data_IF_502561135206
#
_entry.id   IF_502561135206
#
_cell.length_a   1.000
_cell.length_b   1.000
_cell.length_c   1.000
_cell.angle_alpha   90.00
_cell.angle_beta   90.00
_cell.angle_gamma   90.00
#
_symmetry.space_group_name_H-M   'P 1'
#
loop_
_entity.id
_entity.type
_entity.pdbx_description
1 polymer ?
#
# COMPACT_ATOMS: atom_id res chain seq x y z
N UNK A 1 23.38 -12.38 15.77
CA UNK A 1 22.11 -12.81 16.67
C UNK A 1 20.68 -12.12 15.92
N UNK A 2 19.69 -12.69 15.74
CA UNK A 2 18.65 -11.86 15.17
C UNK A 2 18.04 -10.64 15.77
N UNK A 3 17.76 -10.21 15.38
CA UNK A 3 16.81 -8.85 16.00
C UNK A 3 15.67 -8.21 15.25
N UNK A 4 14.70 -7.63 15.89
CA UNK A 4 13.44 -7.37 15.75
C UNK A 4 13.26 -5.94 15.87
N UNK A 5 13.13 -5.25 14.90
CA UNK A 5 12.97 -3.41 14.90
C UNK A 5 11.22 -3.28 14.99
N UNK A 6 10.65 -3.28 16.00
CA UNK A 6 9.07 -2.64 16.17
C UNK A 6 9.13 -1.35 15.83
N UNK A 7 8.41 -0.67 15.27
CA UNK A 7 8.06 0.34 14.63
C UNK A 7 6.70 0.75 14.43
N UNK A 8 6.59 1.82 15.24
CA UNK A 8 5.52 2.49 15.57
C UNK A 8 5.09 3.88 15.06
N UNK A 9 4.53 4.06 14.01
CA UNK A 9 4.04 5.38 13.57
C UNK A 9 2.81 5.79 14.25
N UNK A 10 2.82 6.93 15.05
CA UNK A 10 1.51 8.00 15.42
C UNK A 10 1.21 9.14 14.28
N UNK A 11 -0.08 8.93 13.51
CA UNK A 11 -0.10 9.67 12.75
C UNK A 11 -1.80 10.46 12.77
N UNK A 12 -2.06 11.72 12.90
CA UNK A 12 -3.87 11.71 11.97
C UNK A 12 -3.98 11.75 11.13
N UNK A 13 -4.98 10.76 10.82
CA UNK A 13 -5.96 10.71 9.35
C UNK A 13 -5.99 12.03 9.15
N UNK A 14 -5.59 12.60 7.80
CA UNK A 14 -5.67 13.71 7.24
C UNK A 14 -7.33 13.98 7.01
N UNK A 15 -7.60 15.18 6.72
CA UNK A 15 -9.17 15.53 7.28
C UNK A 15 -10.20 15.01 8.52
N UNK A 16 -9.36 14.56 9.53
CA UNK A 16 -10.21 13.71 10.82
C UNK A 16 -9.32 14.32 11.72
N UNK A 17 -9.72 14.53 13.07
CA UNK A 17 -9.08 14.29 14.21
C UNK A 17 -8.87 13.00 15.02
N UNK A 18 -9.03 12.08 14.13
CA UNK A 18 -8.53 10.66 14.34
C UNK A 18 -7.08 10.36 14.66
N UNK A 19 -6.39 10.06 15.57
CA UNK A 19 -5.52 9.73 15.54
C UNK A 19 -5.05 8.03 15.60
N UNK A 20 -4.15 7.89 15.22
CA UNK A 20 -3.95 6.33 15.00
C UNK A 20 -2.32 5.95 14.99
N UNK A 21 -1.91 4.80 15.12
CA UNK A 21 -1.09 4.16 15.68
C UNK A 21 -0.65 2.96 15.14
N UNK A 22 0.11 2.67 13.62
CA UNK A 22 0.13 1.64 12.99
C UNK A 22 1.08 0.94 13.32
N UNK A 23 1.04 -0.18 14.05
CA UNK A 23 2.35 -0.84 14.42
C UNK A 23 2.77 -1.91 13.24
N UNK A 24 4.12 -1.83 13.30
CA UNK A 24 4.91 -2.84 12.46
C UNK A 24 6.43 -3.20 13.02
N UNK A 25 6.79 -4.29 12.60
CA UNK A 25 8.08 -4.99 13.24
C UNK A 25 8.92 -4.96 12.02
N UNK A 26 10.01 -4.77 11.85
CA UNK A 26 11.07 -4.49 11.06
C UNK A 26 11.88 -5.44 11.16
N UNK A 27 12.44 -6.24 9.94
CA UNK A 27 12.99 -7.45 9.87
C UNK A 27 13.83 -8.49 8.66
N UNK A 28 14.23 -9.00 8.62
CA UNK A 28 14.87 -9.63 7.08
C UNK A 28 13.47 -10.51 6.46
N UNK A 29 12.48 -10.43 5.46
CA UNK A 29 12.23 -11.38 4.90
C UNK A 29 12.65 -12.08 4.20
N UNK A 30 12.63 -13.39 4.13
CA UNK A 30 13.13 -13.96 2.74
C UNK A 30 11.99 -13.94 0.80
N UNK A 31 13.06 -13.48 0.22
CA UNK A 31 12.33 -12.98 -1.00
C UNK A 31 12.13 -14.82 -1.43
N UNK A 32 11.13 -14.92 -1.90
CA UNK A 32 10.28 -15.81 -3.00
C UNK A 32 9.95 -15.41 -4.22
N UNK A 33 9.73 -16.87 -5.08
CA UNK A 33 9.16 -16.25 -6.69
C UNK A 33 7.85 -16.02 -6.80
N UNK A 34 7.28 -15.27 -6.91
CA UNK A 34 5.41 -15.02 -7.11
C UNK A 34 4.80 -16.65 -7.50
N UNK A 35 5.45 -17.15 -8.42
CA UNK A 35 4.76 -18.52 -8.77
C UNK A 35 4.88 -19.64 -7.18
N UNK A 36 5.74 -19.49 -5.85
CA UNK A 36 5.68 -20.14 -4.90
C UNK A 36 4.52 -19.60 -4.03
N UNK A 37 3.70 -18.80 -4.81
CA UNK A 37 2.49 -17.88 -4.01
C UNK A 37 2.42 -17.63 -2.26
N UNK A 38 3.74 -17.63 -1.49
CA UNK A 38 4.23 -16.68 -0.52
C UNK A 38 4.13 -15.10 -0.35
N UNK A 39 4.28 -14.90 -1.60
CA UNK A 39 4.02 -13.34 -1.74
C UNK A 39 3.12 -12.68 -2.79
N UNK A 40 2.30 -12.09 -2.55
CA UNK A 40 0.83 -11.78 -3.09
C UNK A 40 1.31 -10.37 -3.66
N UNK A 41 1.48 -10.27 -5.00
CA UNK A 41 1.93 -8.36 -5.41
C UNK A 41 0.13 -8.16 -6.17
N UNK A 42 0.02 -6.90 -6.06
CA UNK A 42 -1.47 -6.60 -6.32
C UNK A 42 -1.30 -4.92 -7.36
N UNK A 43 0.20 -5.16 -8.02
CA UNK A 43 0.41 -4.31 -8.91
C UNK A 43 1.86 -4.99 -10.57
N UNK A 44 1.08 -4.98 -11.16
CA UNK A 44 2.30 -5.23 -12.17
C UNK A 44 3.21 -3.88 -12.35
N UNK A 45 4.46 -4.30 -12.34
CA UNK A 45 5.44 -3.43 -12.42
C UNK A 45 5.94 -3.15 -13.86
N UNK A 46 6.32 -1.68 -13.86
CA UNK A 46 7.18 -1.03 -15.37
C UNK A 46 8.64 -1.17 -15.60
N UNK A 47 9.19 -1.78 -16.56
CA UNK A 47 10.52 -2.04 -16.64
C UNK A 47 11.48 -0.93 -16.51
N UNK A 48 11.01 0.29 -16.59
CA UNK A 48 12.25 1.47 -16.59
C UNK A 48 12.59 1.95 -15.61
N UNK A 49 11.63 1.97 -13.95
CA UNK A 49 11.90 2.36 -12.71
C UNK A 49 12.94 1.39 -11.96
N UNK A 50 13.39 0.29 -12.37
CA UNK A 50 13.77 -1.41 -12.28
C UNK A 50 15.43 -1.55 -12.32
N UNK A 51 15.36 -0.39 -13.30
CA UNK A 51 17.12 -0.66 -13.69
C UNK A 51 17.62 0.19 -13.15
N UNK A 52 17.41 1.43 -13.19
CA UNK A 52 18.35 2.39 -12.17
C UNK A 52 18.50 1.88 -10.83
N UNK A 53 17.58 1.40 -10.40
CA UNK A 53 17.41 0.63 -8.80
C UNK A 53 18.57 -0.30 -8.48
N UNK A 54 18.36 -1.43 -9.75
CA UNK A 54 18.93 -2.62 -9.80
C UNK A 54 20.59 -1.89 -9.83
N UNK A 55 20.95 -1.19 -10.91
CA UNK A 55 22.02 -0.37 -10.81
C UNK A 55 22.86 -0.28 -9.76
N UNK A 56 21.86 1.02 -8.97
CA UNK A 56 22.23 1.16 -7.63
C UNK A 56 22.31 0.05 -6.81
N UNK A 57 22.00 -0.52 -6.56
CA UNK A 57 22.45 -2.26 -5.78
C UNK A 57 23.19 -2.82 -5.68
N UNK A 58 23.83 -2.89 -7.42
CA UNK A 58 24.85 -3.29 -7.65
C UNK A 58 26.16 -2.54 -7.41
N UNK A 59 26.06 -1.16 -7.25
CA UNK A 59 27.02 -0.02 -7.11
C UNK A 59 27.04 -0.88 -5.54
N UNK A 60 26.31 -0.98 -4.52
CA UNK A 60 26.42 -0.28 -3.42
C UNK A 60 26.34 -1.57 -2.24
N UNK A 61 25.75 -2.98 -3.31
CA UNK A 61 25.03 -3.63 -2.26
C UNK A 61 24.02 -3.96 -1.31
N UNK A 62 23.69 -2.93 -1.09
CA UNK A 62 22.82 -1.95 -0.75
C UNK A 62 21.45 -1.62 -0.66
N UNK A 63 20.12 -2.09 0.11
CA UNK A 63 18.89 -2.33 -0.29
C UNK A 63 18.27 -0.99 0.65
N UNK A 64 18.10 0.03 -0.38
CA UNK A 64 17.81 1.29 0.55
C UNK A 64 15.68 1.29 0.79
N UNK A 65 15.51 1.42 1.43
CA UNK A 65 14.53 1.31 2.11
C UNK A 65 13.56 0.03 2.09
N UNK A 66 12.33 -0.26 3.09
CA UNK A 66 11.79 -0.78 3.46
C UNK A 66 10.59 -1.46 2.50
N UNK A 67 10.77 -2.81 2.48
CA UNK A 67 9.28 -3.00 1.48
C UNK A 67 8.06 -3.63 2.74
N UNK A 68 6.79 -3.11 2.02
CA UNK A 68 5.71 -2.84 3.23
C UNK A 68 4.74 -3.58 3.00
N UNK A 69 5.04 -4.86 3.53
CA UNK A 69 4.25 -5.75 3.53
C UNK A 69 3.29 -6.32 4.91
N UNK A 70 1.69 -6.54 4.32
CA UNK A 70 1.06 -7.02 4.88
C UNK A 70 1.05 -8.51 5.09
N UNK A 71 -0.26 -9.07 6.54
CA UNK A 71 0.04 -10.28 6.88
C UNK A 71 -1.26 -10.13 7.43
N UNK A 72 -2.06 -11.48 7.51
CA UNK A 72 -3.04 -11.89 8.18
C UNK A 72 -2.66 -11.93 9.38
N UNK A 73 -3.56 -11.33 10.34
CA UNK A 73 -3.60 -11.64 12.08
C UNK A 73 -4.48 -11.12 13.16
N UNK A 74 -5.67 -11.99 12.87
CA UNK A 74 -6.96 -10.80 13.59
C UNK A 74 -6.62 -10.85 15.05
N UNK A 75 -6.24 -12.13 15.50
CA UNK A 75 -5.75 -12.16 17.05
C UNK A 75 -4.92 -11.32 17.33
N UNK A 76 -4.14 -10.29 16.57
CA UNK A 76 -3.23 -9.82 16.91
C UNK A 76 -2.39 -9.97 17.84
N UNK A 77 -1.64 -11.20 17.94
CA UNK A 77 -0.52 -12.42 18.56
C UNK A 77 0.77 -11.46 17.97
N UNK A 78 1.43 -11.67 16.92
CA UNK A 78 2.28 -10.74 17.06
C UNK A 78 2.42 -9.27 17.43
N UNK A 79 1.62 -8.41 17.27
CA UNK A 79 1.75 -7.31 18.03
C UNK A 79 1.42 -7.63 19.38
N UNK A 80 0.58 -8.35 20.06
CA UNK A 80 0.41 -8.36 21.83
C UNK A 80 2.14 -8.85 22.11
N UNK A 81 2.92 -9.94 21.42
CA UNK A 81 4.01 -10.49 21.99
C UNK A 81 5.36 -8.87 22.17
N UNK A 82 4.95 -8.11 21.15
CA UNK A 82 5.98 -6.95 20.77
C UNK A 82 5.71 -6.35 21.74
N UNK A 83 3.98 -5.64 21.69
CA UNK A 83 3.35 -4.77 23.17
C UNK A 83 4.14 -5.17 24.34
N UNK A 84 4.05 -6.42 24.84
CA UNK A 84 4.77 -7.34 26.32
C UNK A 84 6.03 -6.89 26.44
N UNK A 85 7.16 -7.22 24.96
CA UNK A 85 8.47 -6.80 25.02
C UNK A 85 9.22 -5.14 25.60
N UNK A 86 7.95 -3.91 24.70
CA UNK A 86 7.74 -3.20 24.74
C UNK A 86 8.03 -2.32 26.02
N UNK A 87 6.77 -3.05 27.15
CA UNK A 87 6.38 -2.41 28.07
C UNK A 87 7.36 -1.91 29.19
N UNK A 88 7.65 -0.84 29.30
CA UNK A 88 7.98 0.08 30.71
C UNK A 88 9.37 -0.07 29.28
N UNK A 89 9.69 0.44 28.14
CA UNK A 89 10.76 0.19 27.46
C UNK A 89 11.02 1.76 26.57
N UNK A 90 11.71 2.76 26.99
CA UNK A 90 11.52 3.69 25.90
C UNK A 90 12.41 2.93 24.53
N UNK A 91 12.06 3.88 23.08
CA UNK A 91 12.27 3.47 21.63
C UNK A 91 14.05 4.36 21.89
N UNK A 92 14.44 3.58 21.38
CA UNK A 92 16.11 3.64 20.68
C UNK A 92 16.49 4.72 19.67
N UNK A 93 14.75 5.16 19.10
CA UNK A 93 14.52 5.98 18.19
C UNK A 93 13.13 6.87 18.08
N UNK A 94 13.64 8.30 18.61
CA UNK A 94 12.35 8.78 18.41
C UNK A 94 12.34 10.33 17.28
N UNK A 95 11.25 10.12 15.99
CA UNK A 95 11.64 11.60 15.72
C UNK A 95 10.27 11.50 15.23
N UNK A 96 9.86 13.19 14.81
CA UNK A 96 8.70 13.83 14.09
C UNK A 96 9.12 14.18 12.90
N UNK A 97 8.64 13.31 11.82
CA UNK A 97 8.60 13.85 10.40
C UNK A 97 7.84 15.25 10.34
N UNK A 98 8.22 15.76 9.08
CA UNK A 98 7.76 17.04 8.22
C UNK A 98 6.03 17.01 8.44
N UNK A 99 5.73 16.07 8.52
CA UNK A 99 3.76 15.97 8.25
C UNK A 99 3.59 15.88 9.99
N UNK A 100 4.54 15.28 11.19
CA UNK A 100 3.83 15.44 12.27
C UNK A 100 3.60 14.14 13.06
N UNK A 101 3.90 12.91 11.63
CA UNK A 101 4.15 11.99 12.00
C UNK A 101 5.10 11.74 13.12
N UNK A 102 5.11 10.52 14.34
CA UNK A 102 6.04 10.68 15.19
C UNK A 102 5.89 8.63 15.34
N UNK A 103 7.52 8.65 15.01
CA UNK A 103 8.24 7.87 14.25
C UNK A 103 8.76 7.25 15.72
N UNK A 104 8.59 6.24 16.44
CA UNK A 104 9.12 5.50 17.89
C UNK A 104 9.62 4.29 16.70
N UNK A 105 11.05 3.80 16.93
CA UNK A 105 11.30 2.30 17.06
C UNK A 105 12.47 2.01 18.13
N UNK A 106 12.01 0.71 18.06
CA UNK A 106 12.63 -0.19 19.54
C UNK A 106 13.64 -1.32 18.75
N UNK A 107 14.26 -1.93 19.56
CA UNK A 107 15.26 -2.96 19.60
C UNK A 107 15.04 -4.12 20.06
N UNK A 108 14.56 -5.19 19.57
CA UNK A 108 14.55 -6.98 20.79
C UNK A 108 15.50 -7.33 19.95
N UNK A 109 16.33 -8.12 21.04
CA UNK A 109 17.14 -9.26 21.38
C UNK A 109 16.99 -10.37 21.74
N UNK A 110 15.41 -10.49 22.42
CA UNK A 110 15.21 -11.26 22.98
C UNK A 110 14.68 -12.17 22.17
N UNK A 111 15.62 -13.66 22.22
CA UNK A 111 15.47 -14.90 21.28
C UNK A 111 14.01 -15.84 21.52
N UNK A 112 13.22 -15.55 22.75
CA UNK A 112 12.31 -16.44 22.89
C UNK A 112 11.11 -15.34 22.10
N UNK A 113 10.83 -14.38 22.26
CA UNK A 113 10.21 -13.15 21.46
C UNK A 113 10.41 -13.45 19.96
N UNK A 114 11.29 -13.55 19.72
CA UNK A 114 11.71 -13.41 18.21
C UNK A 114 11.08 -14.60 17.77
N UNK A 115 11.90 -16.40 18.38
CA UNK A 115 11.21 -17.12 18.26
C UNK A 115 9.79 -17.48 18.17
N UNK A 116 9.14 -16.20 18.57
CA UNK A 116 7.69 -16.66 18.90
C UNK A 116 6.83 -15.48 17.83
N UNK A 117 7.40 -14.70 17.36
CA UNK A 117 6.95 -14.16 16.53
C UNK A 117 7.37 -14.62 14.83
N UNK A 118 8.50 -15.59 14.54
CA UNK A 118 9.11 -16.47 13.97
C UNK A 118 8.04 -17.69 13.22
N UNK A 119 7.38 -18.25 14.66
CA UNK A 119 6.27 -19.01 14.14
C UNK A 119 5.22 -18.92 13.90
N UNK A 120 4.62 -17.63 14.96
CA UNK A 120 3.53 -17.16 13.71
C UNK A 120 3.55 -16.75 12.81
N UNK A 121 4.38 -16.13 11.99
CA UNK A 121 4.97 -15.72 10.52
C UNK A 121 4.82 -16.62 9.66
N UNK A 122 5.73 -17.79 10.41
CA UNK A 122 6.02 -18.83 9.26
C UNK A 122 5.05 -19.38 7.84
N UNK A 123 4.32 -19.02 8.21
CA UNK A 123 2.81 -20.44 7.73
C UNK A 123 2.15 -18.62 6.72
N UNK A 124 2.52 -17.85 6.86
CA UNK A 124 1.02 -16.64 6.44
C UNK A 124 1.97 -16.61 4.86
N UNK A 125 1.10 -15.85 4.67
CA UNK A 125 1.08 -15.07 2.91
C UNK A 125 1.18 -13.55 3.54
N UNK A 126 2.38 -13.12 2.62
CA UNK A 126 2.32 -11.54 2.60
C UNK A 126 1.88 -11.13 1.62
N UNK A 127 1.55 -9.70 1.32
CA UNK A 127 1.02 -8.78 0.70
C UNK A 127 1.74 -7.78 0.44
N UNK A 128 2.24 -7.54 -0.56
CA UNK A 128 3.23 -5.88 -0.87
C UNK A 128 2.13 -4.96 -0.77
N UNK A 129 2.26 -4.22 0.45
CA UNK A 129 1.34 -2.99 0.16
C UNK A 129 2.44 -1.60 -0.38
N UNK A 130 3.37 -1.34 -0.69
CA UNK A 130 4.43 -0.79 -1.60
C UNK A 130 6.20 -1.44 -1.55
N UNK A 131 6.67 -0.86 -2.72
CA UNK A 131 7.67 -1.74 -2.80
C UNK A 131 7.91 -2.64 -4.05
N UNK A 132 6.68 -3.01 -4.70
CA UNK A 132 7.16 -3.70 -5.66
C UNK A 132 8.33 -4.14 -6.45
N UNK A 133 8.52 -2.86 -6.70
CA UNK A 133 9.94 -2.85 -7.95
C UNK A 133 10.67 -3.20 -7.06
N UNK A 134 11.38 -2.44 -5.64
CA UNK A 134 12.34 -3.13 -4.76
C UNK A 134 12.59 -4.38 -4.79
N UNK A 135 10.99 -5.22 -4.72
CA UNK A 135 10.80 -6.65 -4.11
C UNK A 135 11.57 -7.06 -5.52
N UNK A 136 10.92 -7.03 -6.90
CA UNK A 136 11.91 -7.64 -8.42
C UNK A 136 12.75 -7.22 -8.39
N UNK A 137 13.51 -5.66 -8.03
CA UNK A 137 15.02 -5.76 -7.87
C UNK A 137 16.02 -6.60 -7.10
N UNK A 138 15.26 -6.36 -5.42
CA UNK A 138 16.27 -7.51 -4.57
C UNK A 138 15.93 -9.25 -5.17
N UNK A 139 15.23 -9.39 -5.54
CA UNK A 139 15.08 -10.64 -6.20
C UNK A 139 15.64 -11.10 -7.21
N UNK A 140 15.83 -10.21 -8.53
CA UNK A 140 16.74 -10.14 -10.01
C UNK A 140 18.36 -9.96 -9.22
N UNK A 141 18.31 -9.20 -8.10
CA UNK A 141 20.42 -9.15 -7.51
C UNK A 141 20.30 -10.33 -7.22
N UNK A 142 19.43 -11.24 -6.16
CA UNK A 142 20.00 -12.31 -5.35
C UNK A 142 19.94 -13.52 -6.46
N UNK A 143 19.02 -13.41 -7.64
CA UNK A 143 19.55 -14.81 -8.96
C UNK A 143 20.56 -14.63 -9.15
N UNK A 144 21.09 -13.06 -9.48
CA UNK A 144 22.31 -12.33 -10.56
C UNK A 144 23.71 -13.49 -9.35
N UNK A 145 23.78 -13.37 -7.82
CA UNK A 145 24.65 -13.07 -6.93
C UNK A 145 24.87 -15.13 -6.72
N UNK A 146 23.31 -15.65 -6.93
CA UNK A 146 23.58 -17.25 -6.75
C UNK A 146 23.67 -17.96 -7.78
N UNK A 147 23.34 -17.09 -9.35
CA UNK A 147 24.24 -17.69 -10.84
C UNK A 147 25.87 -17.19 -10.86
N UNK A 148 26.36 -16.33 -9.86
CA UNK A 148 27.95 -16.15 -9.53
C UNK A 148 28.44 -16.77 -9.04
N UNK A 149 27.81 -17.96 -7.61
CA UNK A 149 28.46 -18.53 -6.79
C UNK A 149 28.53 -17.93 -5.76
N UNK A 150 28.04 -16.37 -5.20
CA UNK A 150 28.22 -16.31 -3.89
C UNK A 150 27.28 -16.43 -2.88
N UNK A 151 27.47 -16.83 -1.92
CA UNK A 151 29.00 -16.92 -0.90
C UNK A 151 29.26 -17.70 0.39
N UNK A 152 30.89 -18.14 0.54
CA UNK A 152 30.96 -17.95 2.03
C UNK A 152 32.00 -17.21 2.44
N UNK A 153 31.73 -16.29 3.02
CA UNK A 153 31.51 -16.23 4.93
C UNK A 153 30.37 -15.45 4.86
N UNK A 154 29.33 -15.43 5.56
CA UNK A 154 28.15 -14.30 6.47
C UNK A 154 26.90 -14.73 5.78
N UNK A 155 26.84 -15.97 5.09
CA UNK A 155 25.82 -16.73 4.98
C UNK A 155 24.06 -16.83 5.04
N UNK A 156 23.72 -15.66 5.49
CA UNK A 156 22.47 -14.96 5.86
C UNK A 156 21.33 -14.25 5.23
N UNK A 157 21.98 -13.86 4.11
CA UNK A 157 21.22 -12.55 3.76
C UNK A 157 20.84 -11.94 2.13
N UNK A 158 21.30 -13.30 1.21
CA UNK A 158 21.06 -12.77 -0.14
C UNK A 158 19.93 -13.03 -0.39
N UNK A 159 19.02 -14.27 0.29
CA UNK A 159 17.72 -14.18 -0.39
C UNK A 159 16.58 -13.47 0.85
N UNK A 160 17.18 -12.20 1.41
CA UNK A 160 16.29 -11.85 2.32
C UNK A 160 16.24 -10.21 1.85
N UNK A 161 15.20 -9.50 2.20
CA UNK A 161 15.47 -8.33 1.66
C UNK A 161 14.82 -7.51 3.35
N UNK A 162 15.10 -6.29 3.36
CA UNK A 162 14.18 -5.12 5.08
C UNK A 162 13.28 -5.30 4.82
N UNK A 163 12.23 -5.71 5.16
CA UNK A 163 10.77 -5.27 5.08
C UNK A 163 10.25 -5.18 6.47
N UNK A 164 9.43 -4.26 6.61
CA UNK A 164 7.94 -3.49 7.35
C UNK A 164 7.03 -4.62 7.09
N UNK A 165 6.76 -5.23 8.27
CA UNK A 165 5.40 -6.22 8.14
C UNK A 165 4.76 -5.40 9.33
N UNK A 166 3.27 -5.65 8.59
CA UNK A 166 2.05 -4.51 9.24
C UNK A 166 0.53 -5.98 9.40
N UNK A 167 0.41 -6.08 10.18
CA UNK A 167 -0.86 -6.75 10.20
C UNK A 167 -2.14 -5.88 9.38
N UNK A 168 -2.57 -6.57 8.71
CA UNK A 168 -4.10 -6.10 7.81
C UNK A 168 -5.25 -5.97 8.81
N UNK A 169 -5.10 -6.06 9.91
CA UNK A 169 -6.15 -6.17 10.95
C UNK A 169 -5.52 -5.61 11.67
N UNK A 170 -4.52 -4.60 11.46
CA UNK A 170 -4.26 -3.29 12.51
C UNK A 170 -5.07 -2.22 12.27
N UNK A 171 -5.29 -1.80 13.96
CA UNK A 171 -6.54 -0.58 13.82
C UNK A 171 -5.92 0.14 13.56
N UNK A 172 -4.59 0.67 13.89
CA UNK A 172 -4.12 1.53 12.76
C UNK A 172 -3.46 1.64 11.65
N UNK A 173 -3.88 0.97 10.65
CA UNK A 173 -3.52 0.62 9.45
C UNK A 173 -4.74 1.30 8.93
N UNK A 174 -4.73 2.33 8.25
CA UNK A 174 -5.63 3.16 7.23
C UNK A 174 -5.12 3.38 5.93
N UNK A 175 -5.88 3.00 5.24
CA UNK A 175 -5.94 2.77 3.32
C UNK A 175 -7.05 3.94 2.83
N UNK A 176 -6.13 5.28 2.72
CA UNK A 176 -7.21 6.57 2.40
C UNK A 176 -7.43 6.42 0.70
N UNK A 177 -8.41 7.61 0.08
CA UNK A 177 -8.65 7.58 -1.16
C UNK A 177 -7.48 7.82 -1.96
N UNK A 178 -7.08 6.95 -3.33
CA UNK A 178 -6.28 7.51 -4.14
C UNK A 178 -6.57 8.34 -5.02
N UNK A 179 -5.78 9.72 -5.51
CA UNK A 179 -6.28 10.39 -6.16
C UNK A 179 -5.70 10.13 -7.53
N UNK A 180 -6.32 10.57 -8.99
CA UNK A 180 -5.50 10.52 -9.88
C UNK A 180 -5.13 11.72 -10.22
N UNK A 181 -3.96 12.70 -11.04
CA UNK A 181 -4.63 13.79 -11.91
C UNK A 181 -4.05 13.57 -13.08
N UNK A 182 -4.59 13.67 -14.49
CA UNK A 182 -5.18 14.01 -15.36
C UNK A 182 -4.56 15.16 -15.89
N UNK A 183 -3.54 15.17 -17.11
CA UNK A 183 -3.00 16.24 -17.54
C UNK A 183 -2.86 15.80 -19.08
N UNK A 184 -2.62 17.49 -19.84
CA UNK A 184 -2.73 17.33 -21.28
C UNK A 184 -3.22 16.24 -22.07
N UNK A 185 -4.78 16.72 -22.04
CA UNK A 185 -5.88 15.62 -22.94
C UNK A 185 -6.27 17.43 -23.45
N UNK A 186 -6.06 17.19 -24.97
CA UNK A 186 -6.53 17.92 -25.58
C UNK A 186 -7.95 18.37 -26.04
N UNK A 187 -8.52 19.42 -26.08
CA UNK A 187 -9.89 19.90 -26.70
C UNK A 187 -10.73 18.71 -25.37
N UNK A 188 -10.12 18.68 -23.97
CA UNK A 188 -10.86 17.84 -23.41
C UNK A 188 -12.60 19.00 -22.71
N UNK A 189 -13.06 18.23 -22.46
CA UNK A 189 -14.69 18.80 -22.51
C UNK A 189 -15.12 18.13 -21.37
N UNK A 190 -15.06 18.67 -19.93
CA UNK A 190 -15.37 18.08 -18.39
C UNK A 190 -17.25 18.13 -18.65
N UNK A 191 -17.80 18.52 -19.62
CA UNK A 191 -19.45 18.70 -19.68
C UNK A 191 -19.85 17.70 -20.33
N UNK A 192 -19.01 17.48 -21.35
CA UNK A 192 -19.88 16.27 -22.21
C UNK A 192 -19.47 15.18 -21.33
N UNK A 193 -18.11 14.97 -21.15
CA UNK A 193 -17.36 13.59 -19.96
C UNK A 193 -18.98 13.47 -19.30
N UNK A 194 -19.19 14.35 -18.34
CA UNK A 194 -20.37 14.08 -17.03
C UNK A 194 -21.86 13.89 -17.72
N UNK A 195 -22.39 14.34 -19.02
CA UNK A 195 -23.19 13.87 -19.67
C UNK A 195 -23.01 12.76 -20.14
N UNK A 196 -21.69 11.73 -20.36
CA UNK A 196 -21.61 10.50 -20.96
C UNK A 196 -21.82 9.39 -19.52
N UNK A 197 -21.26 10.12 -18.76
CA UNK A 197 -21.33 9.39 -17.08
C UNK A 197 -22.57 8.89 -17.11
N UNK A 198 -23.46 9.43 -17.31
CA UNK A 198 -24.41 9.95 -16.30
C UNK A 198 -25.52 8.61 -17.04
N UNK A 199 -25.05 7.79 -18.02
CA UNK A 199 -25.40 6.74 -17.88
C UNK A 199 -25.43 5.48 -17.23
N UNK A 200 -24.50 5.17 -16.53
CA UNK A 200 -23.86 4.79 -15.67
C UNK A 200 -23.89 5.03 -13.86
N UNK A 201 -23.63 6.55 -14.22
CA UNK A 201 -23.32 6.94 -12.75
C UNK A 201 -24.64 7.85 -12.26
N UNK A 202 -24.88 7.69 -11.06
CA UNK A 202 -25.70 9.23 -10.26
C UNK A 202 -24.38 10.14 -9.93
N UNK A 203 -24.58 11.25 -10.96
CA UNK A 203 -24.02 12.45 -10.84
C UNK A 203 -24.61 13.40 -9.57
N UNK A 204 -23.73 14.47 -8.78
CA UNK A 204 -24.37 15.06 -7.88
C UNK A 204 -23.44 16.54 -8.04
N UNK A 205 -23.56 17.03 -7.68
CA UNK A 205 -22.58 18.50 -7.86
C UNK A 205 -22.64 18.99 -6.25
N UNK A 206 -21.24 19.19 -6.00
CA UNK A 206 -20.86 19.87 -4.40
C UNK A 206 -20.67 20.72 -3.93
N UNK A 207 -21.11 21.83 -5.12
CA UNK A 207 -20.69 22.69 -4.87
C UNK A 207 -19.17 23.12 -5.32
N UNK A 208 -18.60 24.94 -4.57
CA UNK A 208 -17.42 24.70 -4.91
C UNK A 208 -16.12 24.14 -4.68
N UNK A 209 -15.18 24.13 -5.81
CA UNK A 209 -13.49 23.49 -4.76
C UNK A 209 -13.22 23.66 -3.81
N UNK A 210 -13.22 23.27 -2.82
CA UNK A 210 -12.87 23.65 -1.01
C UNK A 210 -12.88 22.41 -0.51
N UNK A 211 -11.72 22.57 -0.15
CA UNK A 211 -10.99 21.29 0.82
C UNK A 211 -12.85 21.08 2.00
N UNK A 212 -13.20 21.93 2.27
CA UNK A 212 -14.21 21.41 2.85
C UNK A 212 -15.34 20.47 2.16
N UNK A 213 -15.48 20.79 1.47
CA UNK A 213 -16.65 20.14 0.33
C UNK A 213 -16.24 18.61 -0.10
N UNK A 214 -14.88 18.91 -0.82
CA UNK A 214 -14.18 17.72 -0.55
C UNK A 214 -14.21 16.77 0.77
N UNK A 215 -13.53 16.93 1.25
CA UNK A 215 -14.06 16.13 2.54
C UNK A 215 -15.29 15.97 2.84
N UNK A 216 -16.01 16.22 3.19
CA UNK A 216 -17.16 16.33 3.62
C UNK A 216 -17.89 15.15 2.52
N UNK A 217 -17.86 15.73 1.15
CA UNK A 217 -17.94 14.67 0.00
C UNK A 217 -17.51 13.04 0.13
N UNK A 218 -16.19 13.51 0.30
CA UNK A 218 -15.39 11.74 0.84
C UNK A 218 -15.97 10.81 2.14
N UNK A 219 -16.26 11.58 3.03
CA UNK A 219 -17.04 11.00 4.36
C UNK A 219 -18.25 10.26 4.13
N UNK A 220 -19.00 11.47 3.11
CA UNK A 220 -20.42 11.19 3.24
C UNK A 220 -20.19 10.07 1.94
N UNK A 221 -19.51 9.67 1.27
CA UNK A 221 -19.49 8.39 0.29
C UNK A 221 -18.47 7.43 0.45
N UNK A 222 -17.99 7.36 1.83
CA UNK A 222 -17.62 6.12 2.89
C UNK A 222 -18.37 5.24 2.88
N UNK A 223 -17.64 3.73 2.46
CA UNK A 223 -18.76 2.86 2.54
C UNK A 223 -19.78 2.34 2.09
N UNK A 224 -20.26 2.95 0.99
CA UNK A 224 -21.81 2.47 0.20
C UNK A 224 -21.77 2.03 -0.71
N UNK A 225 -21.27 2.39 -1.64
CA UNK A 225 -20.80 1.96 -3.49
C UNK A 225 -19.54 2.83 -3.75
N UNK A 226 -19.05 2.21 -5.25
CA UNK A 226 -18.26 2.89 -6.01
C UNK A 226 -18.44 3.89 -6.12
N UNK A 227 -17.60 5.15 -5.78
CA UNK A 227 -17.39 6.52 -5.83
C UNK A 227 -16.31 7.20 -6.09
N UNK A 228 -16.96 8.33 -6.48
CA UNK A 228 -15.30 9.31 -7.03
C UNK A 228 -15.75 10.53 -6.78
N UNK A 229 -14.77 11.65 -7.18
CA UNK A 229 -15.09 13.08 -6.74
C UNK A 229 -13.87 13.31 -7.90
N UNK A 230 -15.13 14.16 -8.90
CA UNK A 230 -14.15 14.68 -9.86
C UNK A 230 -14.24 16.19 -10.02
N UNK A 231 -13.31 16.74 -10.18
CA UNK A 231 -12.56 18.25 -10.69
C UNK A 231 -12.00 18.47 -11.51
N UNK A 232 -12.81 19.23 -12.41
CA UNK A 232 -11.53 19.55 -13.92
C UNK A 232 -11.26 21.07 -13.93
N UNK A 233 -9.99 21.43 -14.37
CA UNK A 233 -9.62 22.71 -14.32
C UNK A 233 -10.19 23.64 -14.49
N UNK A 234 -10.86 23.87 -15.40
CA UNK A 234 -12.16 25.02 -15.91
C UNK A 234 -14.01 24.66 -15.35
N UNK A 235 -13.57 24.13 -14.23
CA UNK A 235 -15.01 23.89 -13.73
C UNK A 235 -15.04 24.86 -12.13
N UNK A 236 -16.03 25.11 -11.95
CA UNK A 236 -15.81 26.16 -10.21
C UNK A 236 -16.31 24.65 -9.14
N UNK A 237 -16.70 23.79 -9.88
CA UNK A 237 -17.91 22.93 -8.97
C UNK A 237 -17.15 21.88 -8.76
N UNK A 238 -17.16 20.99 -7.75
CA UNK A 238 -16.86 19.54 -7.26
C UNK A 238 -18.32 18.39 -7.71
N UNK A 239 -18.08 17.77 -8.76
CA UNK A 239 -18.89 16.70 -8.90
C UNK A 239 -18.72 14.85 -8.01
N UNK A 240 -19.61 14.70 -7.35
CA UNK A 240 -19.61 12.85 -7.09
C UNK A 240 -20.33 12.09 -7.98
N UNK A 241 -19.36 11.65 -8.05
CA UNK A 241 -20.00 9.83 -9.35
C UNK A 241 -19.96 9.18 -8.65
N UNK A 242 -21.56 8.17 -8.54
CA UNK A 242 -22.06 7.03 -7.77
C UNK A 242 -22.08 6.20 -8.72
N UNK A 243 -21.59 4.95 -8.84
CA UNK A 243 -22.10 3.78 -9.63
C UNK A 243 -23.57 3.33 -9.08
N UNK A 244 -24.21 3.15 -10.05
CA UNK A 244 -25.74 3.27 -10.01
C UNK A 244 -26.00 1.86 -9.66
N UNK A 245 -26.90 1.78 -8.67
CA UNK A 245 -27.07 0.04 -8.10
C UNK A 245 -27.46 -0.54 -8.80
N UNK A 246 -28.29 0.05 -10.18
CA UNK A 246 -28.55 -1.12 -11.04
C UNK A 246 -27.45 -1.28 -12.16
N UNK A 247 -26.37 -0.78 -11.82
CA UNK A 247 -24.85 -1.09 -12.58
C UNK A 247 -23.96 -2.52 -12.21
N UNK A 248 -24.00 -3.20 -13.49
CA UNK A 248 -22.98 -4.36 -12.19
C UNK A 248 -21.68 -3.40 -13.12
N UNK A 249 -20.51 -3.49 -12.23
CA UNK A 249 -19.10 -3.74 -12.70
C UNK A 249 -18.74 -4.51 -13.18
N UNK A 250 -19.13 -5.85 -13.15
CA UNK A 250 -18.69 -7.60 -13.66
C UNK A 250 -19.37 -7.86 -15.18
N UNK A 251 -20.23 -6.71 -15.33
CA UNK A 251 -21.39 -6.93 -17.04
C UNK A 251 -20.45 -6.45 -17.41
N UNK A 252 -20.06 -4.67 -17.45
CA UNK A 252 -19.45 -3.63 -17.93
C UNK A 252 -17.83 -3.76 -18.31
N UNK A 253 -17.11 -4.49 -17.12
CA UNK A 253 -15.33 -4.99 -17.70
C UNK A 253 -15.83 -6.40 -18.05
N UNK A 254 -15.14 -6.81 -19.40
CA UNK A 254 -14.60 -7.68 -19.93
C UNK A 254 -13.33 -8.23 -19.40
N UNK A 255 -13.79 -9.53 -19.63
CA UNK A 255 -12.76 -10.23 -19.11
C UNK A 255 -12.68 -10.88 -17.89
N UNK A 256 -11.34 -12.25 -17.62
CA UNK A 256 -11.03 -13.28 -16.65
C UNK A 256 -10.94 -13.00 -15.14
N UNK A 257 -11.08 -11.31 -15.20
CA UNK A 257 -10.49 -10.44 -13.82
C UNK A 257 -12.34 -11.21 -12.46
N UNK A 258 -11.80 -11.61 -11.36
CA UNK A 258 -12.86 -11.95 -10.55
C UNK A 258 -14.12 -10.85 -10.16
N UNK A 259 -15.16 -11.36 -9.99
CA UNK A 259 -16.19 -9.76 -9.80
C UNK A 259 -15.64 -9.04 -8.67
N UNK A 260 -14.61 -8.94 -7.87
CA UNK A 260 -14.33 -8.47 -6.65
C UNK A 260 -13.31 -7.59 -7.16
N UNK A 261 -12.29 -7.89 -7.90
CA UNK A 261 -11.47 -7.18 -8.58
C UNK A 261 -11.91 -6.01 -9.89
N UNK A 262 -13.57 -6.15 -10.74
CA UNK A 262 -13.90 -5.79 -11.45
C UNK A 262 -14.97 -4.57 -10.81
N UNK A 263 -15.35 -4.96 -9.51
CA UNK A 263 -16.44 -3.41 -8.59
C UNK A 263 -14.95 -2.95 -7.92
N UNK A 264 -13.78 -3.24 -7.87
CA UNK A 264 -12.93 -2.28 -7.30
C UNK A 264 -12.75 -0.69 -7.56
N UNK A 265 -13.01 0.43 -6.88
CA UNK A 265 -12.59 1.63 -7.49
C UNK A 265 -12.28 1.63 -8.92
N UNK A 266 -10.38 1.64 -8.73
CA UNK A 266 -9.39 2.03 -9.28
C UNK A 266 -9.70 1.09 -10.74
N UNK A 267 -10.30 0.19 -10.98
CA UNK A 267 -11.09 -1.06 -12.04
C UNK A 267 -12.13 -0.51 -12.77
N UNK A 268 -13.24 -0.03 -11.78
CA UNK A 268 -14.56 1.06 -12.56
C UNK A 268 -13.74 2.27 -12.48
N UNK A 269 -12.91 3.10 -12.22
CA UNK A 269 -12.41 4.25 -12.63
C UNK A 269 -11.66 4.08 -14.35
N UNK A 270 -10.95 3.08 -14.22
CA UNK A 270 -9.78 2.99 -15.48
C UNK A 270 -10.85 2.52 -16.42
N UNK A 271 -11.67 1.17 -16.42
CA UNK A 271 -12.33 0.47 -17.46
C UNK A 271 -13.52 1.21 -18.15
N UNK A 272 -14.30 2.11 -17.04
CA UNK A 272 -15.86 3.25 -17.19
C UNK A 272 -15.37 4.22 -17.64
N UNK A 273 -14.15 5.13 -17.15
CA UNK A 273 -14.16 6.32 -17.11
C UNK A 273 -12.65 6.92 -17.99
N UNK A 274 -11.77 6.15 -18.01
CA UNK A 274 -10.55 6.96 -18.90
C UNK A 274 -10.45 6.07 -19.97
N UNK A 275 -10.54 4.49 -19.96
CA UNK A 275 -10.40 3.75 -21.23
C UNK A 275 -11.42 4.32 -22.58
N UNK A 276 -12.84 4.12 -22.52
CA UNK A 276 -14.11 4.66 -23.18
C UNK A 276 -13.36 5.84 -24.41
N UNK A 277 -12.53 6.64 -23.74
CA UNK A 277 -11.70 7.95 -24.81
C UNK A 277 -10.90 8.14 -25.04
#
# INVERSE_FOLDING_TARGET
MPRLYPYYQTYRIPGTDKVCTRKSVVGLGKLYDYSEGVIRPHEKTHSGPKLDRLMLTRATGCQFGLLFMLYPDREARVNSILDEALAGQEPAIGVVDENGVKHRMWEIGDSEKIGQVQRIMRDKKLYIADGHHRYETALTYWREQAASGGPPAGGETIDRAMMAFVSIHDEGLSVLPTHRLVFALPDFDPAGLLISLEAHFQIEELGPKFESNLIRALEANSSKTNSMIFAAKDQDNLYSLKLKHSVSPSALIPGEGSEVWKSLDVNVLHKLIFEPH
#
